data_IF_787198220780
#
_entry.id   IF_787198220780
#
_cell.length_a   1.000
_cell.length_b   1.000
_cell.length_c   1.000
_cell.angle_alpha   90.00
_cell.angle_beta   90.00
_cell.angle_gamma   90.00
#
_symmetry.space_group_name_H-M   'P 1'
#
loop_
_entity.id
_entity.type
_entity.pdbx_description
1 polymer ?
#
# COMPACT_ATOMS: atom_id res chain seq x y z
N UNK A 1 18.64 -12.70 12.06
CA UNK A 1 17.88 -11.73 12.71
C UNK A 1 16.62 -11.21 12.65
N UNK A 2 15.93 -11.31 14.02
CA UNK A 2 14.31 -11.48 14.06
C UNK A 2 13.87 -9.96 13.83
N UNK A 3 13.11 -9.28 13.53
CA UNK A 3 12.85 -7.78 13.56
C UNK A 3 12.25 -7.36 14.77
N UNK A 4 11.24 -8.73 15.55
CA UNK A 4 11.26 -8.37 16.62
C UNK A 4 12.01 -7.74 17.84
N UNK A 5 12.76 -7.54 17.75
CA UNK A 5 14.59 -7.68 18.73
C UNK A 5 15.43 -6.41 18.05
N UNK A 6 15.14 -5.86 17.36
CA UNK A 6 15.57 -4.72 16.76
C UNK A 6 14.51 -2.91 17.37
N UNK A 7 15.22 -2.50 17.27
CA UNK A 7 14.61 -0.63 17.17
C UNK A 7 13.35 -0.70 15.95
N UNK A 8 12.84 0.53 16.16
CA UNK A 8 12.09 1.20 15.27
C UNK A 8 13.08 1.21 13.82
N UNK A 9 13.80 2.48 14.28
CA UNK A 9 14.57 2.80 13.12
C UNK A 9 15.69 1.53 12.79
N UNK A 10 15.70 0.52 13.42
CA UNK A 10 16.70 -0.63 12.77
C UNK A 10 15.68 -1.09 11.48
N UNK A 11 14.91 -1.49 11.89
CA UNK A 11 13.38 -1.78 11.75
C UNK A 11 13.79 -0.76 10.16
N UNK A 12 13.37 0.19 10.32
CA UNK A 12 12.80 1.18 9.12
C UNK A 12 13.99 1.36 7.98
N UNK A 13 15.38 0.67 8.29
CA UNK A 13 16.35 0.49 7.81
C UNK A 13 16.79 -0.28 6.86
N UNK A 14 16.25 -1.71 7.60
CA UNK A 14 16.06 -2.96 7.19
C UNK A 14 15.20 -3.20 5.91
N UNK A 15 14.16 -2.45 5.64
CA UNK A 15 12.99 -2.46 5.24
C UNK A 15 13.24 -1.70 3.94
N UNK A 16 14.11 -0.46 3.50
CA UNK A 16 14.98 -0.41 2.93
C UNK A 16 15.60 -0.84 2.35
N UNK A 17 16.94 -1.65 3.14
CA UNK A 17 17.46 -2.39 2.37
C UNK A 17 17.20 -3.49 1.43
N UNK A 18 16.31 -4.29 1.93
CA UNK A 18 15.68 -5.48 2.03
C UNK A 18 14.64 -4.83 0.18
N UNK A 19 14.00 -3.69 0.29
CA UNK A 19 13.24 -3.40 -0.62
C UNK A 19 14.19 -3.02 -1.99
N UNK A 20 15.68 -2.65 -1.48
CA UNK A 20 16.25 -2.23 -2.40
C UNK A 20 16.74 -4.07 -3.60
N UNK A 21 17.48 -4.66 -2.38
CA UNK A 21 17.39 -6.42 -2.49
C UNK A 21 16.70 -6.67 -3.85
N UNK A 22 15.50 -6.61 -3.28
CA UNK A 22 14.05 -6.97 -4.01
C UNK A 22 13.99 -6.47 -5.25
N UNK A 23 14.13 -5.24 -5.41
CA UNK A 23 13.73 -4.51 -6.79
C UNK A 23 15.38 -5.12 -7.81
N UNK A 24 16.26 -5.36 -7.25
CA UNK A 24 17.27 -5.89 -8.36
C UNK A 24 16.55 -7.54 -8.25
N UNK A 25 16.76 -8.43 -7.25
CA UNK A 25 16.25 -9.87 -7.12
C UNK A 25 15.05 -10.12 -8.50
N UNK A 26 13.88 -9.63 -8.48
CA UNK A 26 12.34 -9.43 -8.88
C UNK A 26 11.66 -8.48 -9.84
N UNK A 27 12.00 -9.37 -11.39
CA UNK A 27 11.11 -7.89 -11.96
C UNK A 27 9.60 -7.95 -11.61
N UNK A 28 8.99 -8.45 -10.95
CA UNK A 28 7.94 -8.02 -10.41
C UNK A 28 7.68 -8.28 -8.58
N UNK A 29 6.93 -7.00 -7.78
CA UNK A 29 6.96 -6.86 -6.93
C UNK A 29 5.90 -7.73 -6.74
N UNK A 30 5.73 -8.48 -5.55
CA UNK A 30 4.83 -9.67 -4.93
C UNK A 30 5.34 -9.43 -3.64
N UNK A 31 4.26 -9.55 -2.49
CA UNK A 31 4.19 -9.79 -1.01
C UNK A 31 4.90 -10.74 -1.12
N UNK A 32 3.86 -12.46 -1.51
CA UNK A 32 4.86 -14.10 -1.29
C UNK A 32 6.52 -13.59 -1.73
N UNK A 33 6.98 -13.02 -2.48
CA UNK A 33 8.75 -12.77 -2.51
C UNK A 33 9.21 -12.31 -1.38
N UNK A 34 10.37 -13.46 -1.51
CA UNK A 34 10.79 -13.91 -0.16
C UNK A 34 11.36 -12.27 0.43
N UNK A 35 12.28 -11.63 -0.74
CA UNK A 35 12.87 -10.05 -0.24
C UNK A 35 11.90 -9.01 0.14
N UNK A 36 10.32 -8.82 -0.76
CA UNK A 36 9.74 -8.28 -0.48
C UNK A 36 8.85 -8.34 0.79
N UNK A 37 8.40 -9.53 1.03
CA UNK A 37 7.93 -9.95 2.82
C UNK A 37 8.86 -9.54 3.74
N UNK A 38 9.80 -9.88 3.79
CA UNK A 38 10.93 -9.19 4.36
C UNK A 38 11.08 -8.12 5.00
N UNK A 39 10.97 -6.98 3.76
CA UNK A 39 10.62 -5.52 3.92
C UNK A 39 9.54 -5.26 4.51
N UNK A 40 8.30 -5.37 3.78
CA UNK A 40 6.96 -5.31 4.29
C UNK A 40 7.07 -5.91 6.15
N UNK A 41 7.48 -6.70 6.27
CA UNK A 41 7.85 -7.27 7.75
C UNK A 41 8.45 -6.35 8.35
N UNK A 42 9.44 -5.90 8.15
CA UNK A 42 10.74 -5.18 8.85
C UNK A 42 9.99 -3.66 8.92
N UNK A 43 8.97 -3.12 7.48
CA UNK A 43 8.17 -1.85 7.98
C UNK A 43 7.55 -1.96 9.04
N UNK A 44 6.55 -2.79 8.87
CA UNK A 44 5.66 -3.28 9.60
C UNK A 44 5.73 -3.10 11.09
N UNK A 45 7.03 -3.63 11.43
CA UNK A 45 7.62 -3.30 13.10
C UNK A 45 7.84 -2.61 13.20
N UNK A 46 8.59 -1.30 12.21
CA UNK A 46 8.79 0.18 12.88
C UNK A 46 7.69 0.82 12.57
N UNK A 47 6.89 0.94 11.73
CA UNK A 47 5.39 1.18 11.86
C UNK A 47 4.52 1.09 13.15
N UNK A 48 4.64 -0.11 13.87
CA UNK A 48 3.90 -0.62 14.92
C UNK A 48 4.92 0.03 16.50
N UNK A 49 5.80 -0.14 16.76
CA UNK A 49 6.62 0.28 17.47
C UNK A 49 6.74 1.76 17.59
N UNK A 50 6.56 2.51 16.71
CA UNK A 50 6.21 4.22 16.54
C UNK A 50 4.90 4.14 16.13
N UNK A 51 4.13 4.55 16.45
CA UNK A 51 2.89 4.66 15.75
C UNK A 51 2.66 6.16 15.67
N UNK A 52 3.28 6.99 16.48
CA UNK A 52 3.32 8.43 15.47
C UNK A 52 4.55 8.51 14.80
N UNK A 53 5.06 8.03 14.08
CA UNK A 53 5.99 8.24 13.18
C UNK A 53 5.14 8.16 11.82
N UNK A 54 5.36 9.22 10.89
CA UNK A 54 4.57 9.39 9.69
C UNK A 54 5.03 9.21 8.78
N UNK A 55 6.63 8.85 8.65
CA UNK A 55 7.59 8.29 7.67
C UNK A 55 7.45 6.75 7.76
N UNK A 56 7.41 6.03 8.71
CA UNK A 56 7.00 4.56 8.93
C UNK A 56 5.93 4.23 8.61
N UNK A 57 5.05 4.82 8.82
CA UNK A 57 3.12 4.41 8.63
C UNK A 57 3.52 4.79 7.18
N UNK A 58 3.89 5.91 6.24
CA UNK A 58 3.70 6.09 4.76
C UNK A 58 4.64 5.21 4.14
N UNK A 59 5.55 4.67 4.61
CA UNK A 59 6.77 3.93 4.12
C UNK A 59 5.89 2.44 4.13
N UNK A 60 5.00 1.52 4.92
CA UNK A 60 4.83 0.51 5.14
C UNK A 60 3.69 0.88 3.93
N UNK A 61 2.58 1.89 3.48
CA UNK A 61 1.57 1.97 2.73
C UNK A 61 2.14 1.94 1.47
N UNK A 62 3.57 2.29 1.21
CA UNK A 62 4.45 2.28 -0.16
C UNK A 62 4.33 0.98 -0.35
N UNK A 63 5.08 0.17 0.87
CA UNK A 63 5.51 -1.48 0.43
C UNK A 63 4.09 -1.83 0.04
N UNK A 64 2.73 -1.92 0.74
CA UNK A 64 1.57 -2.43 0.32
C UNK A 64 1.45 -2.14 -1.23
N UNK A 65 1.39 -0.63 -1.35
CA UNK A 65 0.93 -0.85 -2.63
C UNK A 65 2.12 -1.26 -3.89
N UNK A 66 3.39 -0.92 -3.88
CA UNK A 66 4.31 -2.17 -4.46
C UNK A 66 4.34 -3.11 -4.56
N UNK A 67 4.07 -4.36 -3.56
CA UNK A 67 3.68 -5.05 -3.73
C UNK A 67 2.75 -5.85 -3.84
N UNK A 68 1.49 -4.84 -4.20
CA UNK A 68 0.43 -5.33 -4.59
C UNK A 68 -1.03 -5.84 -3.15
N UNK A 69 -0.61 -5.25 -2.05
CA UNK A 69 -1.31 -5.99 -1.10
C UNK A 69 -2.69 -5.21 -1.11
N UNK A 70 -3.17 -4.68 -1.86
CA UNK A 70 -4.19 -3.53 -2.00
C UNK A 70 -5.24 -3.02 -0.59
N UNK A 71 -5.48 -4.35 -0.87
CA UNK A 71 -6.34 -3.84 0.97
C UNK A 71 -5.76 -3.43 2.06
N UNK A 72 -4.22 -3.73 2.46
CA UNK A 72 -3.31 -3.02 3.54
C UNK A 72 -2.87 -2.25 2.80
N UNK A 73 -3.11 -1.61 1.57
CA UNK A 73 -2.65 -0.52 1.31
C UNK A 73 -3.67 0.89 1.59
N UNK A 74 -4.74 0.46 0.55
CA UNK A 74 -5.73 1.36 1.18
C UNK A 74 -6.19 1.39 2.31
N UNK A 75 -6.26 0.86 3.56
CA UNK A 75 -6.60 0.82 4.83
C UNK A 75 -5.22 1.57 5.18
N UNK A 76 -3.91 1.25 5.16
CA UNK A 76 -2.97 2.38 5.87
C UNK A 76 -3.22 3.80 4.72
N UNK A 77 -3.06 3.65 3.22
CA UNK A 77 -3.60 5.22 3.18
C UNK A 77 -4.50 5.89 3.77
N UNK A 78 -6.02 5.22 3.57
CA UNK A 78 -6.97 5.79 4.73
C UNK A 78 -7.04 6.22 6.33
N UNK A 79 -6.14 5.37 6.51
CA UNK A 79 -5.40 5.83 8.23
C UNK A 79 -4.76 7.49 8.34
N UNK A 80 -3.71 7.48 6.85
CA UNK A 80 -2.69 8.60 7.33
C UNK A 80 -3.30 10.16 7.02
N UNK A 81 -4.44 9.91 6.46
CA UNK A 81 -5.29 11.32 6.75
C UNK A 81 -4.79 12.36 5.81
N UNK A 82 -3.77 13.45 5.78
CA UNK A 82 -2.73 13.98 5.43
C UNK A 82 -1.90 13.09 4.28
N UNK A 83 -2.61 13.40 3.06
CA UNK A 83 -1.65 12.33 1.95
C UNK A 83 -0.96 13.73 1.37
N UNK A 84 0.01 13.87 1.05
CA UNK A 84 0.75 14.52 -0.80
C UNK A 84 0.06 14.02 -1.47
N UNK A 85 0.75 15.09 -2.57
CA UNK A 85 -0.43 14.63 -4.25
C UNK A 85 0.86 13.03 -4.72
N UNK A 86 1.41 12.82 -4.37
CA UNK A 86 2.32 11.57 -4.73
C UNK A 86 1.61 10.66 -4.18
N UNK A 87 1.07 10.76 -2.76
CA UNK A 87 0.68 9.67 -1.53
C UNK A 87 -0.89 9.57 -2.15
N UNK A 88 -1.76 10.38 -2.34
CA UNK A 88 -2.82 10.61 -3.62
C UNK A 88 -3.12 9.39 -4.53
N UNK A 89 -1.84 9.65 -5.32
CA UNK A 89 -1.78 8.97 -6.29
C UNK A 89 -1.86 7.58 -6.01
N UNK A 90 -1.02 7.44 -5.05
CA UNK A 90 -0.69 5.28 -4.65
C UNK A 90 -2.43 5.21 -3.96
N UNK A 91 -2.47 5.97 -3.10
CA UNK A 91 -4.08 5.50 -2.85
C UNK A 91 -5.18 5.58 -3.60
N UNK A 92 -5.31 6.45 -4.52
CA UNK A 92 -6.36 6.34 -5.66
C UNK A 92 -5.73 4.86 -6.71
N UNK A 93 -4.49 4.43 -7.04
CA UNK A 93 -4.07 3.60 -7.38
C UNK A 93 -4.68 2.24 -6.77
N UNK A 94 -4.58 2.09 -5.21
CA UNK A 94 -4.92 1.22 -4.07
C UNK A 94 -6.45 0.95 -3.87
N UNK A 95 -7.17 1.98 -4.46
CA UNK A 95 -9.15 2.21 -4.49
C UNK A 95 -9.38 1.18 -6.02
N UNK A 96 -8.68 2.09 -6.82
CA UNK A 96 -8.80 1.45 -8.17
C UNK A 96 -8.74 -0.07 -8.68
N UNK A 97 -7.79 -0.90 -8.01
CA UNK A 97 -7.61 -1.83 -7.65
C UNK A 97 -8.13 -2.91 -7.26
N UNK A 98 -8.92 -2.28 -6.00
CA UNK A 98 -9.85 -3.06 -4.88
C UNK A 98 -11.71 -2.70 -5.64
N UNK A 99 -11.87 -1.74 -6.47
CA UNK A 99 -12.87 -1.16 -6.88
C UNK A 99 -13.28 -2.49 -7.90
N UNK A 100 -12.07 -2.33 -9.31
CA UNK A 100 -11.75 -3.44 -10.05
C UNK A 100 -12.15 -4.72 -9.69
N UNK A 101 -11.21 -5.34 -8.83
CA UNK A 101 -12.13 -6.92 -8.11
C UNK A 101 -12.94 -6.72 -7.38
N UNK A 102 -13.86 -5.84 -6.85
CA UNK A 102 -15.17 -6.12 -6.35
C UNK A 102 -16.32 -6.12 -7.63
N UNK A 103 -15.66 -5.31 -8.66
CA UNK A 103 -16.91 -5.56 -10.14
C UNK A 103 -16.34 -6.64 -10.88
N UNK A 104 -15.36 -7.44 -11.08
CA UNK A 104 -15.50 -8.70 -11.41
C UNK A 104 -16.08 -9.77 -10.67
N UNK A 105 -16.30 -9.73 -9.41
CA UNK A 105 -17.15 -10.40 -8.42
C UNK A 105 -18.61 -9.78 -8.73
N UNK A 106 -19.08 -9.08 -9.41
CA UNK A 106 -20.37 -8.54 -9.50
C UNK A 106 -20.75 -7.72 -8.23
N UNK A 107 -19.98 -7.37 -7.32
CA UNK A 107 -20.30 -6.50 -6.35
C UNK A 107 -20.31 -5.26 -6.47
N UNK A 108 -21.30 -3.98 -7.37
CA UNK A 108 -21.26 -2.61 -7.77
C UNK A 108 -21.36 -2.18 -6.65
N UNK A 109 -21.81 -2.96 -5.22
CA UNK A 109 -22.15 -1.56 -4.11
C UNK A 109 -20.30 -0.96 -3.75
N UNK A 110 -20.01 -2.21 -3.43
CA UNK A 110 -18.38 -2.58 -3.21
C UNK A 110 -17.38 -1.44 -4.07
N UNK A 111 -17.66 -1.75 -5.17
CA UNK A 111 -16.82 -1.63 -6.39
C UNK A 111 -17.01 0.35 -6.25
N UNK A 112 -18.37 1.10 -6.42
CA UNK A 112 -18.73 1.98 -6.25
C UNK A 112 -18.04 2.77 -4.68
N UNK A 113 -18.13 2.13 -4.04
CA UNK A 113 -17.47 2.86 -2.49
C UNK A 113 -16.20 3.24 -2.52
N UNK A 114 -15.39 1.46 -3.32
CA UNK A 114 -14.11 2.01 -3.81
C UNK A 114 -13.67 3.19 -5.05
N UNK A 115 -14.43 3.46 -5.92
CA UNK A 115 -14.28 4.35 -6.89
C UNK A 115 -14.40 5.96 -6.13
N UNK A 116 -15.51 6.19 -5.59
CA UNK A 116 -15.59 7.71 -4.92
C UNK A 116 -14.34 7.93 -3.76
N UNK A 117 -14.39 6.53 -3.08
CA UNK A 117 -13.14 7.11 -2.43
C UNK A 117 -11.59 7.41 -2.80
N UNK A 118 -11.10 6.61 -4.18
CA UNK A 118 -10.34 6.76 -4.86
C UNK A 118 -10.37 7.86 -5.45
N UNK A 119 -11.13 8.39 -6.31
CA UNK A 119 -11.65 9.85 -6.99
C UNK A 119 -11.44 11.05 -6.10
N UNK A 120 -12.12 10.62 -4.03
CA UNK A 120 -12.06 11.84 -3.26
C UNK A 120 -9.88 12.10 -3.21
N UNK A 121 -9.10 10.95 -3.13
CA UNK A 121 -7.99 11.12 -2.99
C UNK A 121 -7.24 11.62 -4.58
N UNK A 122 -7.13 11.14 -5.97
CA UNK A 122 -7.12 11.70 -7.00
C UNK A 122 -7.92 10.82 -7.63
N UNK A 123 -8.90 11.64 -8.80
CA UNK A 123 -9.45 11.09 -10.15
C UNK A 123 -8.33 10.87 -11.20
N UNK A 124 -8.69 9.51 -11.74
CA UNK A 124 -7.67 8.59 -12.73
C UNK A 124 -8.41 8.52 -13.42
N UNK A 125 -8.03 8.00 -14.49
CA UNK A 125 -9.17 7.51 -16.35
C UNK A 125 -9.38 6.16 -15.65
N UNK A 126 -8.56 5.10 -14.55
CA UNK A 126 -8.94 3.86 -14.13
C UNK A 126 -10.26 4.04 -12.91
N UNK A 127 -10.52 5.01 -12.50
CA UNK A 127 -11.48 5.29 -11.54
C UNK A 127 -12.86 5.49 -12.71
N UNK A 128 -12.17 6.65 -13.64
CA UNK A 128 -13.82 6.73 -13.97
C UNK A 128 -14.29 5.57 -15.35
N UNK A 129 -13.15 4.93 -15.67
CA UNK A 129 -13.62 3.57 -16.72
C UNK A 129 -14.65 2.92 -15.49
N UNK A 130 -13.86 2.38 -14.30
CA UNK A 130 -14.72 1.74 -13.20
C UNK A 130 -16.02 2.63 -12.92
N UNK A 131 -16.29 3.28 -12.67
CA UNK A 131 -17.00 3.99 -12.83
C UNK A 131 -18.66 4.04 -13.97
N UNK A 132 -18.13 3.89 -15.44
CA UNK A 132 -18.85 4.04 -16.19
C UNK A 132 -19.50 2.65 -16.63
N UNK A 133 -18.88 1.55 -15.31
CA UNK A 133 -19.55 0.17 -15.81
C UNK A 133 -20.17 -0.44 -14.49
N UNK A 134 -20.66 0.74 -13.74
CA UNK A 134 -21.29 0.80 -12.04
C UNK A 134 -22.58 0.84 -13.02
#
# INVERSE_FOLDING_TARGET
MNPATLSAADNFTRAQEFAVQADVAYPVPFYDRTLWKAAVDSAYYAANMDQGNRDYQAYLAQLYTKTQWWINAYNAWNRLGDLTDQEKQWASLSAAKLAYIALQRGDKQTARMYVEKGMSWADSASLQAIMKRL
#
